data_IF_018543264728
#
_entry.id   IF_018543264728
#
_cell.length_a   1.000
_cell.length_b   1.000
_cell.length_c   1.000
_cell.angle_alpha   90.00
_cell.angle_beta   90.00
_cell.angle_gamma   90.00
#
_symmetry.space_group_name_H-M   'P 1'
#
loop_
_entity.id
_entity.type
_entity.pdbx_description
1 polymer ?
#
# COMPACT_ATOMS: atom_id res chain seq x y z
N UNK A 1 0.94 8.02 35.89
CA UNK A 1 -0.59 7.22 35.17
C UNK A 1 -0.07 6.36 34.25
N UNK A 2 -0.11 4.65 34.33
CA UNK A 2 -0.23 3.83 33.24
C UNK A 2 -1.05 4.29 32.32
N UNK A 3 -0.39 3.88 31.52
CA UNK A 3 -1.24 4.34 29.86
C UNK A 3 -1.79 2.69 29.51
N UNK A 4 -3.20 2.85 30.06
CA UNK A 4 -4.40 1.39 30.04
C UNK A 4 -4.19 0.95 28.08
N UNK A 5 -3.72 -0.16 28.05
CA UNK A 5 -3.50 -0.60 26.51
C UNK A 5 -5.08 -0.91 26.19
N UNK A 6 -6.01 -0.26 25.41
CA UNK A 6 -6.93 -0.67 24.99
C UNK A 6 -7.04 -1.70 24.15
N UNK A 7 -8.41 -2.82 24.87
CA UNK A 7 -8.16 -3.83 23.59
C UNK A 7 -8.68 -3.59 22.66
N UNK A 8 -8.56 -4.62 21.79
CA UNK A 8 -9.77 -4.81 20.19
C UNK A 8 -11.02 -4.51 20.99
N UNK A 9 -11.46 -5.32 22.11
CA UNK A 9 -12.83 -5.38 22.08
C UNK A 9 -13.46 -4.23 22.71
N UNK A 10 -12.52 -3.46 23.11
CA UNK A 10 -13.20 -1.91 24.12
C UNK A 10 -12.94 -0.91 22.85
N UNK A 11 -12.80 -1.43 21.47
CA UNK A 11 -12.95 -0.47 20.44
C UNK A 11 -14.62 0.21 19.78
N UNK A 12 -15.45 1.18 19.77
CA UNK A 12 -16.61 1.20 19.59
C UNK A 12 -16.79 0.30 17.79
N UNK A 13 -17.76 0.00 17.71
CA UNK A 13 -17.90 -0.78 16.24
C UNK A 13 -17.97 0.36 15.14
N UNK A 14 -17.68 0.95 15.05
CA UNK A 14 -17.71 2.40 13.66
C UNK A 14 -15.61 2.41 13.67
N UNK A 15 -14.88 2.30 15.29
CA UNK A 15 -13.60 2.42 14.75
C UNK A 15 -12.91 0.83 14.18
N UNK A 16 -13.26 0.15 14.88
CA UNK A 16 -13.30 -1.45 14.60
C UNK A 16 -13.43 -1.70 12.92
N UNK A 17 -15.19 -1.07 12.64
CA UNK A 17 -15.20 -1.48 11.06
C UNK A 17 -13.77 -0.46 10.65
N UNK A 18 -13.42 0.87 10.70
CA UNK A 18 -12.76 1.29 10.25
C UNK A 18 -11.72 1.20 9.92
N UNK A 19 -10.62 -0.02 10.85
CA UNK A 19 -10.07 -0.43 10.89
C UNK A 19 -9.76 -1.49 9.85
N UNK A 20 -10.79 -2.45 9.70
CA UNK A 20 -10.93 -3.36 9.13
C UNK A 20 -10.97 -3.12 7.63
N UNK A 21 -11.36 -1.85 7.42
CA UNK A 21 -11.88 -1.29 6.12
C UNK A 21 -10.78 -1.01 5.36
N UNK A 22 -9.73 -0.08 6.30
CA UNK A 22 -8.69 0.43 6.27
C UNK A 22 -7.46 -0.46 5.50
N UNK A 23 -7.99 -1.53 6.28
CA UNK A 23 -6.36 -3.17 6.20
C UNK A 23 -6.73 -3.53 4.88
N UNK A 24 -7.91 -3.82 4.37
CA UNK A 24 -8.47 -4.58 3.30
C UNK A 24 -8.30 -3.53 2.29
N UNK A 25 -8.37 -2.09 2.14
CA UNK A 25 -7.71 -1.19 1.32
C UNK A 25 -6.48 -1.30 0.86
N UNK A 26 -5.65 -0.92 1.69
CA UNK A 26 -3.61 -1.70 1.76
C UNK A 26 -3.55 -2.79 1.56
N UNK A 27 -4.26 -3.54 1.85
CA UNK A 27 -3.91 -5.06 1.35
C UNK A 27 -4.21 -5.21 -0.15
N UNK A 28 -5.22 -4.39 -0.69
CA UNK A 28 -5.63 -4.45 -2.21
C UNK A 28 -4.85 -3.73 -2.84
N UNK A 29 -4.59 -2.62 -2.34
CA UNK A 29 -3.18 -1.76 -3.08
C UNK A 29 -2.01 -2.29 -3.12
N UNK A 30 -1.93 -2.61 -2.00
CA UNK A 30 0.01 -2.89 -2.28
C UNK A 30 -0.34 -4.49 -2.94
N UNK A 31 -1.31 -5.11 -2.99
CA UNK A 31 -0.98 -6.75 -4.14
C UNK A 31 -0.91 -6.33 -5.29
N UNK A 32 -2.10 -5.05 -5.93
CA UNK A 32 -2.27 -4.69 -6.85
C UNK A 32 -0.77 -4.10 -7.46
N UNK A 33 -0.35 -3.13 -6.75
CA UNK A 33 1.00 -2.71 -7.23
C UNK A 33 1.60 -3.45 -7.33
N UNK A 34 2.26 -4.58 -6.43
CA UNK A 34 3.21 -6.13 -6.70
C UNK A 34 2.98 -6.62 -7.85
N UNK A 35 1.59 -6.70 -8.53
CA UNK A 35 1.31 -7.88 -9.42
C UNK A 35 1.49 -6.92 -10.50
N UNK A 36 1.12 -5.70 -10.53
CA UNK A 36 1.32 -4.34 -11.47
C UNK A 36 3.08 -4.42 -11.64
N UNK A 37 4.12 -4.17 -11.23
CA UNK A 37 5.13 -4.29 -11.43
C UNK A 37 5.81 -5.62 -11.32
N UNK A 38 5.38 -6.53 -10.73
CA UNK A 38 5.75 -7.74 -11.08
C UNK A 38 5.66 -7.89 -13.00
N UNK A 39 3.90 -7.78 -13.49
CA UNK A 39 3.62 -7.51 -14.84
C UNK A 39 4.49 -6.63 -15.75
N UNK A 40 4.64 -5.67 -15.53
CA UNK A 40 5.30 -4.15 -16.25
C UNK A 40 6.68 -4.49 -16.92
N UNK A 41 6.94 -4.42 -17.95
CA UNK A 41 8.34 -4.35 -18.52
C UNK A 41 8.87 -3.26 -17.40
N UNK A 42 10.16 -3.32 -17.54
CA UNK A 42 11.17 -2.08 -16.77
C UNK A 42 10.92 -0.60 -17.53
N UNK A 43 10.69 -1.17 -18.78
CA UNK A 43 10.59 0.02 -19.42
C UNK A 43 9.64 1.08 -19.25
N UNK A 44 8.59 0.71 -18.78
CA UNK A 44 7.36 0.77 -18.57
C UNK A 44 7.37 1.20 -17.15
N UNK A 45 8.42 1.41 -16.01
CA UNK A 45 8.76 1.66 -14.87
C UNK A 45 9.38 2.83 -14.87
N UNK A 46 9.24 3.93 -13.94
CA UNK A 46 10.13 5.10 -13.71
C UNK A 46 11.55 4.63 -12.37
N UNK A 47 12.65 4.08 -13.39
CA UNK A 47 14.32 4.13 -12.69
C UNK A 47 13.54 2.53 -12.39
N UNK A 48 14.42 1.97 -11.50
CA UNK A 48 15.19 0.71 -11.19
C UNK A 48 13.87 0.36 -10.65
N UNK A 49 13.25 -1.23 -10.63
CA UNK A 49 12.52 -2.30 -10.84
C UNK A 49 12.50 -2.68 -9.41
N UNK A 50 14.11 -2.54 -8.71
CA UNK A 50 13.76 -3.03 -7.06
C UNK A 50 13.67 -2.14 -6.41
N UNK A 51 13.66 -1.03 -6.69
CA UNK A 51 14.19 0.29 -5.90
C UNK A 51 12.49 0.67 -6.05
N UNK A 52 11.33 -0.12 -6.74
CA UNK A 52 10.04 -0.03 -6.61
C UNK A 52 9.15 -1.07 -5.36
N UNK A 53 10.56 -2.56 -5.98
CA UNK A 53 10.26 -3.43 -4.49
C UNK A 53 9.88 -3.34 -3.50
N UNK A 54 11.62 -2.32 -3.17
CA UNK A 54 11.75 -1.62 -1.37
C UNK A 54 11.03 -0.67 -1.16
N UNK A 55 10.40 0.35 -2.57
CA UNK A 55 9.17 1.58 -2.21
C UNK A 55 7.95 0.20 -1.55
N UNK A 56 7.71 -0.74 -1.98
CA UNK A 56 5.91 -1.42 -1.65
C UNK A 56 6.40 -1.82 -0.26
N UNK A 57 7.82 -2.18 0.09
CA UNK A 57 7.78 -2.31 2.03
C UNK A 57 7.59 -1.55 2.97
N UNK A 58 7.22 0.02 2.45
CA UNK A 58 7.27 0.82 3.28
C UNK A 58 5.66 1.45 3.25
N UNK A 59 4.71 0.15 4.40
CA UNK A 59 3.52 0.25 4.27
C UNK A 59 3.43 2.24 5.06
N UNK A 60 1.79 2.33 4.82
CA UNK A 60 1.14 2.44 3.85
C UNK A 60 1.91 2.88 2.39
N UNK A 61 2.94 4.11 2.22
CA UNK A 61 2.95 5.09 1.30
C UNK A 61 3.68 4.63 0.18
N UNK A 62 4.58 3.45 -0.18
CA UNK A 62 5.07 2.58 -1.01
C UNK A 62 4.10 2.09 -1.95
N UNK A 63 3.14 1.28 -1.83
CA UNK A 63 2.37 0.73 -2.94
C UNK A 63 1.44 2.23 -3.58
N UNK A 64 1.32 3.44 -2.93
CA UNK A 64 0.17 3.82 -3.24
C UNK A 64 1.78 5.61 -4.41
N UNK A 65 2.80 5.17 -3.91
CA UNK A 65 3.84 6.22 -4.34
C UNK A 65 3.67 5.29 -5.88
N UNK A 66 4.06 4.08 -5.87
CA UNK A 66 4.11 3.20 -6.99
C UNK A 66 3.13 3.50 -8.02
N UNK A 67 2.03 3.48 -7.29
CA UNK A 67 0.80 3.38 -8.18
C UNK A 67 0.69 4.84 -9.00
N UNK A 68 0.86 5.77 -8.16
CA UNK A 68 1.02 7.07 -8.51
C UNK A 68 1.90 8.05 -9.30
N UNK A 69 2.97 7.42 -9.02
CA UNK A 69 4.19 8.40 -9.76
C UNK A 69 5.18 6.92 -10.09
N UNK A 70 5.21 5.76 -9.87
CA UNK A 70 6.29 4.74 -10.12
C UNK A 70 5.68 4.68 -11.86
N UNK A 71 4.35 3.96 -12.70
CA UNK A 71 4.28 3.69 -13.71
C UNK A 71 4.52 4.99 -14.65
N UNK A 72 5.43 4.89 -15.52
CA UNK A 72 5.19 5.65 -16.83
C UNK A 72 3.65 4.98 -17.62
N UNK A 73 2.83 6.59 -17.71
CA UNK A 73 1.39 6.50 -18.69
C UNK A 73 2.60 6.58 -19.73
N UNK A 74 1.98 5.67 -20.82
CA UNK A 74 2.72 5.55 -21.99
C UNK A 74 1.47 6.54 -22.67
N UNK A 75 1.32 7.93 -22.42
CA UNK A 75 0.46 8.79 -23.32
C UNK A 75 1.03 9.73 -24.58
N UNK A 76 1.05 8.74 -25.39
CA UNK A 76 1.14 9.62 -26.80
C UNK A 76 -0.21 8.40 -27.67
#
# INVERSE_FOLDING_TARGET
MTSQKRAWSDLSPTTRTGIIVLSLFEMVFTFVAARDLRKRPAAEVKGPKFLWLLALAVQPVGPLAYLAVGRRRNGA
#
